data_IF_299696149906
#
_entry.id   IF_299696149906
#
_cell.length_a   1.000
_cell.length_b   1.000
_cell.length_c   1.000
_cell.angle_alpha   90.00
_cell.angle_beta   90.00
_cell.angle_gamma   90.00
#
_symmetry.space_group_name_H-M   'P 1'
#
loop_
_entity.id
_entity.type
_entity.pdbx_description
1 polymer ?
#
# COMPACT_ATOMS: atom_id res chain seq x y z
N UNK A 1 1.07 13.48 -19.27
CA UNK A 1 0.98 11.96 -19.37
C UNK A 1 0.45 11.52 -17.34
N UNK A 2 -0.72 10.98 -17.39
CA UNK A 2 -0.97 10.53 -15.91
C UNK A 2 -0.14 9.23 -15.52
N UNK A 3 1.21 9.22 -14.90
CA UNK A 3 1.90 8.57 -14.52
C UNK A 3 1.35 8.06 -12.86
N UNK A 4 0.32 7.01 -12.95
CA UNK A 4 0.26 6.61 -11.72
C UNK A 4 0.65 5.37 -11.44
N UNK A 5 1.69 5.15 -10.09
CA UNK A 5 1.70 3.58 -9.62
C UNK A 5 0.88 2.68 -10.11
N UNK A 6 1.59 1.40 -10.80
CA UNK A 6 0.95 0.44 -10.74
C UNK A 6 -0.03 -0.30 -9.03
N UNK A 7 1.16 -0.24 -8.68
CA UNK A 7 0.91 -1.18 -7.25
C UNK A 7 1.68 -0.08 -6.41
N UNK A 8 0.98 0.30 -4.43
CA UNK A 8 1.68 0.62 -3.25
C UNK A 8 1.56 0.00 -2.79
N UNK A 9 2.64 -0.58 -1.62
CA UNK A 9 2.63 -1.43 -0.47
C UNK A 9 3.03 -0.75 0.53
N UNK A 10 2.22 -0.67 1.56
CA UNK A 10 2.50 -0.13 2.50
C UNK A 10 2.90 -0.85 3.97
N UNK A 11 3.88 -0.51 4.60
CA UNK A 11 4.33 -1.80 5.89
C UNK A 11 4.52 -0.77 6.67
N UNK A 12 3.58 -1.25 7.68
CA UNK A 12 3.91 -0.25 9.45
C UNK A 12 3.28 -1.03 10.26
N UNK A 13 3.19 -1.29 11.62
CA UNK A 13 3.21 -2.15 12.70
C UNK A 13 1.96 -1.73 13.30
N UNK A 14 1.60 -0.56 12.90
CA UNK A 14 -0.03 -0.04 13.34
C UNK A 14 -0.70 0.20 12.01
N UNK A 15 -1.85 -0.21 12.87
CA UNK A 15 -3.09 -0.03 11.73
C UNK A 15 -3.39 1.39 11.16
N UNK A 16 -3.27 2.07 12.03
CA UNK A 16 -4.16 3.07 12.29
C UNK A 16 -3.03 4.13 11.00
N UNK A 17 -1.92 4.03 11.08
CA UNK A 17 -0.86 4.72 10.59
C UNK A 17 -1.09 4.28 9.10
N UNK A 18 -1.26 2.82 8.81
CA UNK A 18 -1.63 2.54 7.31
C UNK A 18 -3.16 3.04 6.94
N UNK A 19 -4.00 2.90 7.80
CA UNK A 19 -5.36 3.42 7.49
C UNK A 19 -4.91 5.02 6.63
N UNK A 20 -4.51 6.14 7.66
CA UNK A 20 -3.77 7.06 6.96
C UNK A 20 -3.07 7.54 5.86
N UNK A 21 -2.55 6.72 5.75
CA UNK A 21 -1.51 6.78 4.44
C UNK A 21 -2.18 6.19 3.39
N UNK A 22 -2.96 5.52 3.25
CA UNK A 22 -3.57 4.75 2.44
C UNK A 22 -4.63 5.81 1.70
N UNK A 23 -5.90 6.30 2.30
CA UNK A 23 -6.70 7.59 2.62
C UNK A 23 -5.87 8.42 1.93
N UNK A 24 -4.49 9.01 1.94
CA UNK A 24 -3.54 10.26 1.47
C UNK A 24 -3.38 9.34 -0.25
N UNK A 25 -2.97 8.82 0.01
CA UNK A 25 -2.48 7.72 -1.29
C UNK A 25 -4.04 7.96 -2.47
N UNK A 26 -4.80 7.00 -1.47
CA UNK A 26 -5.94 7.35 -2.65
C UNK A 26 -6.30 8.47 -3.28
N UNK A 27 -6.64 9.98 -2.44
CA UNK A 27 -7.09 11.09 -2.68
C UNK A 27 -6.35 11.78 -3.69
N UNK A 28 -5.12 11.57 -3.67
CA UNK A 28 -3.94 12.11 -4.65
C UNK A 28 -3.70 11.00 -6.03
N UNK A 29 -4.49 10.43 -5.98
CA UNK A 29 -4.93 9.54 -7.12
C UNK A 29 -3.38 8.59 -8.14
N UNK A 30 -2.52 8.80 -7.22
CA UNK A 30 -1.37 8.44 -8.09
C UNK A 30 -0.71 6.84 -7.88
N UNK A 31 -2.09 6.28 -7.83
CA UNK A 31 -1.39 4.45 -7.66
C UNK A 31 -3.09 3.96 -8.04
N UNK A 32 -2.83 2.84 -8.52
CA UNK A 32 -3.89 2.04 -9.64
C UNK A 32 -4.35 0.93 -8.47
N UNK A 33 -3.43 0.53 -7.45
CA UNK A 33 -3.29 -0.25 -6.36
C UNK A 33 -3.05 -0.02 -5.13
N UNK A 34 -3.51 0.24 -4.25
CA UNK A 34 -2.40 -0.02 -2.72
C UNK A 34 -2.98 -0.82 -2.05
N UNK A 35 -2.20 -1.49 -1.45
CA UNK A 35 -1.95 -2.95 -0.05
C UNK A 35 -1.42 -2.59 1.46
N UNK A 36 -2.28 -3.35 2.15
CA UNK A 36 -1.60 -2.74 3.53
C UNK A 36 -0.91 -3.89 4.36
N UNK A 37 0.31 -3.80 4.88
CA UNK A 37 0.67 -5.16 6.10
C UNK A 37 1.36 -5.04 7.04
N UNK A 38 1.11 -5.62 7.93
CA UNK A 38 1.47 -5.38 9.19
C UNK A 38 2.55 -5.42 9.49
N UNK A 39 3.65 -6.26 8.83
CA UNK A 39 4.84 -6.51 9.07
C UNK A 39 5.86 -7.19 8.41
N UNK A 40 6.73 -7.25 8.13
CA UNK A 40 7.55 -8.31 6.99
C UNK A 40 6.60 -9.63 6.17
N UNK A 41 6.18 -10.59 7.21
CA UNK A 41 5.56 -11.52 7.13
C UNK A 41 5.01 -11.83 6.11
N UNK A 42 3.80 -10.70 6.46
CA UNK A 42 2.50 -10.36 5.66
C UNK A 42 2.28 -9.86 4.47
N UNK A 43 3.81 -8.89 4.37
CA UNK A 43 4.21 -7.75 3.02
C UNK A 43 5.42 -9.11 2.31
N UNK A 44 5.85 -9.74 2.62
CA UNK A 44 6.99 -11.17 1.70
C UNK A 44 5.80 -12.16 1.38
N UNK A 45 4.42 -12.68 2.31
CA UNK A 45 3.28 -13.41 1.84
C UNK A 45 2.63 -12.72 0.75
N UNK A 46 2.33 -11.40 0.79
CA UNK A 46 1.38 -10.83 -0.63
C UNK A 46 2.82 -10.42 -1.51
N UNK A 47 4.09 -10.47 -1.49
CA UNK A 47 5.06 -10.22 -2.69
C UNK A 47 5.18 -12.00 -3.44
N UNK A 48 5.25 -12.46 -2.65
CA UNK A 48 5.21 -14.32 -3.55
C UNK A 48 3.74 -14.90 -3.67
N UNK A 49 2.89 -14.21 -3.53
CA UNK A 49 1.29 -15.22 -3.77
C UNK A 49 1.02 -14.25 -5.39
N UNK A 50 2.07 -13.57 -5.73
CA UNK A 50 1.77 -12.96 -7.49
C UNK A 50 2.82 -13.85 -8.67
#
# INVERSE_FOLDING_TARGET
>A
MNHKLNCILLIDDDKTTNTLNEMVIRQTGCADKVVTARNGIEALQYLKSE
#
